data_IF_757398099837
#
_entry.id   IF_757398099837
#
_cell.length_a   1.000
_cell.length_b   1.000
_cell.length_c   1.000
_cell.angle_alpha   90.00
_cell.angle_beta   90.00
_cell.angle_gamma   90.00
#
_symmetry.space_group_name_H-M   'P 1'
#
loop_
_entity.id
_entity.type
_entity.pdbx_description
1 polymer ?
#
# COMPACT_ATOMS: atom_id res chain seq x y z
N UNK A 1 -20.00 45.30 46.18
CA UNK A 1 -20.36 44.99 45.37
C UNK A 1 -19.04 44.50 44.53
N UNK A 2 -19.14 42.86 44.18
CA UNK A 2 -18.09 42.45 43.99
C UNK A 2 -17.93 41.83 42.54
N UNK A 3 -17.81 42.89 41.77
CA UNK A 3 -17.48 42.22 39.93
C UNK A 3 -16.73 41.32 40.27
N UNK A 4 -17.79 39.88 39.27
CA UNK A 4 -16.78 38.69 38.88
C UNK A 4 -16.44 38.65 37.74
N UNK A 5 -15.51 38.08 37.16
CA UNK A 5 -14.91 38.92 35.78
C UNK A 5 -15.44 36.79 35.31
N UNK A 6 -15.94 36.40 34.14
CA UNK A 6 -16.31 35.76 33.60
C UNK A 6 -15.46 35.13 32.46
N UNK A 7 -14.15 34.31 32.31
CA UNK A 7 -13.62 34.39 31.62
C UNK A 7 -14.19 33.09 30.72
N UNK A 8 -14.83 34.10 29.13
CA UNK A 8 -15.45 32.62 28.77
C UNK A 8 -14.14 31.90 27.55
N UNK A 9 -13.88 30.56 28.10
CA UNK A 9 -12.75 29.70 27.49
C UNK A 9 -13.53 28.82 26.33
N UNK A 10 -13.67 29.41 24.86
CA UNK A 10 -13.56 29.01 24.00
C UNK A 10 -12.66 27.46 23.37
N UNK A 11 -13.49 26.54 23.59
CA UNK A 11 -12.82 25.24 23.47
C UNK A 11 -12.82 25.50 22.03
N UNK A 12 -11.96 24.92 20.91
CA UNK A 12 -11.85 25.09 19.60
C UNK A 12 -11.89 23.21 19.39
N UNK A 13 -12.91 22.92 19.15
CA UNK A 13 -13.10 21.35 18.77
C UNK A 13 -11.86 21.23 17.79
N UNK A 14 -10.97 20.50 17.88
CA UNK A 14 -9.92 20.00 16.82
C UNK A 14 -10.57 18.92 16.17
N UNK A 15 -11.80 19.00 15.28
CA UNK A 15 -11.88 17.99 14.21
C UNK A 15 -10.96 17.52 13.54
N UNK A 16 -10.23 16.13 13.77
CA UNK A 16 -9.26 15.12 13.17
C UNK A 16 -10.32 14.65 12.29
N UNK A 17 -10.53 15.26 11.18
CA UNK A 17 -11.18 14.31 10.09
C UNK A 17 -10.24 12.74 9.66
N UNK A 18 -10.88 11.69 10.41
CA UNK A 18 -10.08 10.30 9.84
C UNK A 18 -10.83 9.87 8.25
N UNK A 19 -9.79 10.41 7.62
CA UNK A 19 -9.69 10.08 6.31
C UNK A 19 -9.24 8.81 6.53
N UNK A 20 -9.88 7.68 6.34
CA UNK A 20 -10.09 6.04 6.04
C UNK A 20 -8.62 6.17 4.80
N UNK A 21 -7.44 6.07 4.92
CA UNK A 21 -6.64 5.35 4.20
C UNK A 21 -7.07 4.70 3.42
N UNK A 22 -7.26 4.73 2.26
CA UNK A 22 -7.27 3.64 1.39
C UNK A 22 -6.29 2.34 1.35
N UNK A 23 -6.04 1.54 1.87
CA UNK A 23 -4.88 0.40 1.59
C UNK A 23 -4.32 0.37 0.16
N UNK A 24 -2.98 0.28 0.38
CA UNK A 24 -2.43 0.43 -0.86
C UNK A 24 -2.51 -0.74 -1.70
N UNK A 25 -2.76 -1.34 -3.02
CA UNK A 25 -3.65 -1.90 -4.00
C UNK A 25 -2.45 -2.64 -4.64
N UNK A 26 -2.11 -3.44 -4.43
CA UNK A 26 -1.21 -4.47 -5.06
C UNK A 26 -1.40 -4.46 -6.66
N UNK A 27 -0.33 -3.71 -7.90
CA UNK A 27 0.01 -4.14 -9.17
C UNK A 27 1.49 -4.64 -9.53
N UNK A 28 1.42 -5.85 -10.49
CA UNK A 28 3.03 -6.61 -10.26
C UNK A 28 3.15 -6.46 -8.75
N UNK A 29 5.04 -6.32 -8.65
CA UNK A 29 5.50 -6.27 -7.38
C UNK A 29 5.07 -5.13 -6.79
N UNK A 30 4.74 -3.77 -7.15
CA UNK A 30 4.48 -2.96 -6.44
C UNK A 30 3.05 -2.71 -6.02
N UNK A 31 3.17 -2.12 -4.70
CA UNK A 31 2.03 -1.26 -4.19
C UNK A 31 1.43 0.25 -4.99
N UNK A 32 0.52 0.49 -4.97
CA UNK A 32 -0.14 1.88 -5.54
C UNK A 32 -1.21 2.28 -4.54
N UNK A 33 -1.47 4.19 -4.04
CA UNK A 33 -2.49 4.64 -3.23
C UNK A 33 -2.68 5.36 -3.99
N UNK A 34 -4.32 6.05 -3.93
CA UNK A 34 -4.42 7.28 -4.59
C UNK A 34 -4.50 8.82 -3.30
N UNK A 35 -4.14 9.43 -3.27
CA UNK A 35 -4.26 10.50 -2.13
C UNK A 35 -4.80 11.99 -2.47
N UNK A 36 -6.30 12.23 -2.05
CA UNK A 36 -7.29 13.23 -2.66
C UNK A 36 -6.67 13.80 -1.85
N UNK A 37 -6.07 15.56 -2.19
CA UNK A 37 -5.70 16.69 -0.95
C UNK A 37 -6.78 17.60 -0.68
N UNK A 38 -7.32 17.87 0.42
CA UNK A 38 -8.01 18.80 0.88
C UNK A 38 -8.02 19.93 0.93
N UNK A 39 -9.14 20.95 -0.16
CA UNK A 39 -8.43 22.13 -0.91
C UNK A 39 -7.41 22.48 -1.47
N UNK A 40 -7.27 21.67 -2.54
CA UNK A 40 -5.52 21.44 -3.52
C UNK A 40 -4.86 22.78 -3.67
N UNK A 41 -5.59 23.50 -4.18
CA UNK A 41 -5.64 25.17 -4.22
C UNK A 41 -5.45 26.02 -3.66
N UNK A 42 -5.13 25.93 -2.49
CA UNK A 42 -4.82 26.54 -1.09
C UNK A 42 -3.62 26.72 -0.38
N UNK A 43 -2.71 27.75 -0.52
CA UNK A 43 -0.88 27.54 -0.50
C UNK A 43 -0.50 26.29 -1.08
N UNK A 44 0.68 25.69 -0.55
CA UNK A 44 1.79 24.91 -1.29
C UNK A 44 1.10 23.58 -1.22
N UNK A 45 0.00 23.18 -0.23
CA UNK A 45 -0.54 21.88 0.38
C UNK A 45 -0.35 20.30 -1.31
N UNK A 46 -0.63 21.16 -1.97
CA UNK A 46 -0.61 20.27 -3.25
C UNK A 46 0.37 20.49 -4.27
N UNK A 47 1.25 21.14 -3.92
CA UNK A 47 2.14 21.59 -5.04
C UNK A 47 2.97 20.09 -5.23
N UNK A 48 3.65 20.06 -6.30
CA UNK A 48 4.04 19.00 -6.55
C UNK A 48 4.97 18.65 -5.89
N UNK A 49 6.22 19.21 -5.51
CA UNK A 49 6.98 18.99 -4.72
C UNK A 49 6.24 18.66 -2.98
N UNK A 50 5.39 19.19 -2.64
CA UNK A 50 4.71 18.82 -1.51
C UNK A 50 4.29 17.34 -1.60
N UNK A 51 3.58 16.88 -2.34
CA UNK A 51 2.97 15.86 -3.20
C UNK A 51 4.11 14.77 -2.96
N UNK A 52 5.38 14.84 -3.60
CA UNK A 52 6.69 14.60 -3.70
C UNK A 52 7.42 13.76 -1.96
N UNK A 53 7.27 15.30 -1.21
CA UNK A 53 7.64 14.85 -0.34
C UNK A 53 6.86 14.70 0.83
N UNK A 54 5.30 13.92 1.08
CA UNK A 54 4.69 13.60 1.23
C UNK A 54 4.66 12.15 0.94
N UNK A 55 4.60 11.68 -0.32
CA UNK A 55 4.69 10.20 -0.66
C UNK A 55 5.85 9.67 0.06
N UNK A 56 6.91 10.45 0.11
CA UNK A 56 8.46 10.28 0.47
C UNK A 56 8.37 10.13 2.18
N UNK A 57 6.92 10.38 2.89
CA UNK A 57 7.62 10.01 4.58
C UNK A 57 6.58 9.15 4.54
N UNK A 58 5.46 8.35 3.41
CA UNK A 58 4.68 7.56 3.60
C UNK A 58 5.44 6.06 3.40
N UNK A 59 4.73 4.88 4.33
CA UNK A 59 5.44 3.97 4.82
C UNK A 59 4.37 2.21 4.40
N UNK A 60 4.38 2.20 3.46
CA UNK A 60 4.17 0.91 3.58
C UNK A 60 4.86 -0.03 3.61
N UNK A 61 4.29 -1.43 4.68
CA UNK A 61 5.38 -2.70 4.69
C UNK A 61 6.58 -2.48 4.80
N UNK A 62 6.84 -1.48 5.23
CA UNK A 62 8.44 -0.72 5.33
C UNK A 62 9.17 -0.29 4.61
N UNK A 63 8.42 0.07 3.32
CA UNK A 63 9.09 0.94 1.97
C UNK A 63 8.44 2.09 2.27
N UNK A 64 9.16 3.09 2.16
CA UNK A 64 9.23 4.47 1.68
C UNK A 64 8.64 4.30 0.54
N UNK A 65 7.32 5.47 0.08
CA UNK A 65 6.68 5.85 -0.90
C UNK A 65 7.27 7.03 -1.69
N UNK A 66 6.72 6.89 -3.00
CA UNK A 66 6.99 7.95 -4.07
C UNK A 66 5.77 8.30 -4.63
N UNK A 67 6.10 9.43 -5.59
CA UNK A 67 5.36 10.02 -6.47
C UNK A 67 5.59 8.38 -7.47
N UNK A 68 4.39 7.99 -8.43
CA UNK A 68 4.19 6.68 -9.12
C UNK A 68 5.22 7.34 -10.26
N UNK A 69 6.16 6.27 -10.82
CA UNK A 69 6.14 6.01 -12.38
C UNK A 69 4.89 5.31 -13.19
N UNK A 70 5.16 5.48 -14.45
CA UNK A 70 4.04 4.78 -15.33
C UNK A 70 5.06 4.27 -16.29
N UNK A 71 5.18 2.47 -16.53
CA UNK A 71 5.81 2.60 -17.32
C UNK A 71 5.51 1.22 -18.68
N UNK A 72 4.38 1.45 -18.63
CA UNK A 72 3.10 0.20 -19.34
C UNK A 72 1.61 1.03 -19.59
N UNK A 73 1.14 1.12 -20.35
CA UNK A 73 -0.21 1.10 -20.60
C UNK A 73 -0.85 0.01 -19.31
N UNK A 74 -0.57 -1.37 -19.00
CA UNK A 74 -1.61 -1.97 -17.97
C UNK A 74 -1.42 -1.02 -16.62
N UNK A 75 0.04 -0.52 -16.27
CA UNK A 75 0.27 0.28 -15.48
C UNK A 75 -0.90 1.90 -15.03
N UNK A 76 -0.71 2.10 -16.61
CA UNK A 76 -1.84 3.42 -16.41
C UNK A 76 -3.08 3.36 -16.08
N UNK A 77 -3.59 1.83 -16.90
CA UNK A 77 -4.97 1.59 -16.95
C UNK A 77 -5.14 1.46 -15.37
N UNK A 78 -4.14 0.85 -14.47
CA UNK A 78 -4.48 0.32 -12.88
C UNK A 78 -4.45 1.59 -11.92
N UNK A 79 -3.69 2.80 -12.55
CA UNK A 79 -3.60 3.60 -12.17
C UNK A 79 -4.89 4.72 -12.02
N UNK A 80 -5.51 4.59 -13.01
CA UNK A 80 -6.66 4.96 -13.78
C UNK A 80 -7.92 4.45 -12.61
N UNK A 81 -7.74 3.04 -12.57
CA UNK A 81 -9.00 2.01 -12.26
C UNK A 81 -9.21 2.36 -10.30
N UNK A 82 -8.04 2.94 -9.78
CA UNK A 82 -8.07 2.95 -8.45
C UNK A 82 -9.40 4.52 -8.54
N UNK A 83 -9.12 5.17 -9.39
CA UNK A 83 -10.17 6.63 -9.29
C UNK A 83 -11.27 7.00 -10.23
N UNK A 84 -11.39 5.93 -11.00
CA UNK A 84 -12.65 6.10 -11.91
C UNK A 84 -13.62 5.79 -11.31
N UNK A 85 -14.63 7.27 -12.22
CA UNK A 85 -15.86 7.15 -11.65
C UNK A 85 -16.03 8.15 -10.89
N UNK A 86 -15.30 8.23 -9.88
CA UNK A 86 -15.20 9.36 -8.73
C UNK A 86 -15.36 10.81 -8.57
N UNK A 87 -14.84 11.16 -9.91
CA UNK A 87 -15.02 12.43 -10.68
C UNK A 87 -15.87 12.72 -11.70
N UNK A 88 -16.26 14.03 -11.04
CA UNK A 88 -16.58 14.48 -12.13
C UNK A 88 -15.98 15.68 -12.99
N UNK A 89 -16.32 16.56 -14.15
CA UNK A 89 -15.39 17.03 -15.08
C UNK A 89 -13.81 17.06 -15.28
N UNK A 90 -12.79 17.76 -15.75
CA UNK A 90 -11.48 17.44 -15.85
C UNK A 90 -10.86 17.57 -14.76
N UNK A 91 -10.44 16.90 -13.88
CA UNK A 91 -9.38 16.98 -12.92
C UNK A 91 -7.82 15.76 -12.83
N UNK A 92 -6.77 16.50 -12.31
CA UNK A 92 -6.00 16.00 -12.11
C UNK A 92 -5.10 15.39 -11.20
N UNK A 93 -4.33 13.80 -11.04
CA UNK A 93 -3.96 13.59 -10.21
C UNK A 93 -1.58 13.32 -10.58
N UNK A 94 -0.70 14.07 -9.64
CA UNK A 94 0.37 14.26 -9.92
C UNK A 94 0.75 12.97 -10.11
N UNK A 95 1.87 12.80 -11.30
CA UNK A 95 2.68 11.67 -11.02
C UNK A 95 4.41 11.95 -11.20
N UNK A 96 5.03 10.93 -11.11
CA UNK A 96 6.57 11.45 -10.70
C UNK A 96 7.28 11.61 -11.96
N UNK A 97 7.13 12.73 -12.87
CA UNK A 97 7.59 12.63 -14.24
C UNK A 97 7.34 14.18 -14.51
N UNK A 98 8.27 14.56 -15.42
CA UNK A 98 9.16 16.34 -15.56
C UNK A 98 9.13 16.05 -16.77
N UNK A 99 8.09 16.75 -17.69
CA UNK A 99 9.11 16.47 -19.72
C UNK A 99 9.60 17.76 -19.59
N UNK A 100 10.52 17.76 -20.60
CA UNK A 100 11.36 16.92 -21.29
C UNK A 100 12.15 15.57 -20.38
N UNK A 101 12.76 16.06 -18.97
CA UNK A 101 13.39 15.53 -18.34
C UNK A 101 13.29 13.87 -18.53
N UNK A 102 11.51 13.30 -18.05
CA UNK A 102 11.17 11.58 -17.90
C UNK A 102 10.91 11.71 -16.58
N UNK A 103 11.16 10.55 -15.96
CA UNK A 103 10.58 10.34 -14.43
C UNK A 103 12.06 10.83 -13.08
N UNK A 104 11.41 11.70 -13.27
CA UNK A 104 12.41 12.02 -11.47
C UNK A 104 12.37 11.78 -10.41
N UNK A 105 11.35 10.64 -10.36
CA UNK A 105 11.38 10.05 -9.05
C UNK A 105 11.50 8.45 -9.60
N UNK A 106 12.14 7.90 -8.39
CA UNK A 106 12.52 6.50 -8.58
C UNK A 106 14.00 6.23 -9.62
N UNK A 107 13.94 5.36 -10.16
CA UNK A 107 15.75 4.45 -10.45
C UNK A 107 15.37 4.57 -12.01
N UNK A 108 14.12 4.65 -12.53
CA UNK A 108 13.90 4.94 -14.41
C UNK A 108 13.87 6.59 -14.23
N UNK A 109 14.93 6.82 -15.32
CA UNK A 109 14.29 8.19 -15.80
C UNK A 109 14.00 8.07 -17.31
N UNK A 110 14.04 7.58 -17.92
CA UNK A 110 13.34 7.47 -19.28
C UNK A 110 11.87 6.98 -19.06
N UNK A 111 11.03 8.30 -20.23
CA UNK A 111 9.22 7.92 -20.23
C UNK A 111 9.19 6.42 -20.89
N UNK A 112 9.31 5.78 -20.79
CA UNK A 112 9.24 4.02 -21.51
C UNK A 112 7.92 3.91 -21.95
N UNK A 113 6.89 4.43 -21.38
CA UNK A 113 5.38 4.56 -22.04
C UNK A 113 5.32 5.97 -22.29
N UNK A 114 4.06 6.60 -22.95
CA UNK A 114 3.66 7.99 -23.29
C UNK A 114 2.39 7.87 -23.23
N UNK A 115 1.83 8.50 -21.63
CA UNK A 115 0.48 8.75 -22.00
C UNK A 115 -0.31 9.64 -22.30
N UNK A 116 0.25 10.43 -22.35
CA UNK A 116 0.03 12.12 -22.87
C UNK A 116 -0.99 11.85 -23.96
N UNK A 117 -2.10 12.89 -23.63
CA UNK A 117 -2.74 13.14 -24.82
C UNK A 117 -3.09 14.58 -25.42
N UNK A 118 -4.27 14.57 -26.08
CA UNK A 118 -4.49 15.89 -26.82
C UNK A 118 -3.50 16.23 -27.66
N UNK A 119 -2.82 17.35 -27.30
CA UNK A 119 -1.62 18.29 -27.65
C UNK A 119 -0.42 17.99 -26.84
N UNK A 120 -0.45 17.40 -25.55
CA UNK A 120 0.65 17.31 -24.69
C UNK A 120 1.50 16.30 -24.65
N UNK A 121 2.64 16.68 -24.72
CA UNK A 121 3.13 17.37 -23.50
C UNK A 121 3.74 18.78 -24.30
N UNK A 122 3.45 19.94 -23.89
CA UNK A 122 3.18 21.03 -24.23
C UNK A 122 3.89 22.22 -23.69
N UNK A 123 4.29 22.43 -22.54
CA UNK A 123 4.89 23.10 -21.19
C UNK A 123 6.17 23.23 -20.65
N UNK A 124 6.73 21.57 -21.18
CA UNK A 124 7.98 21.61 -20.22
C UNK A 124 7.76 21.09 -18.77
N UNK A 125 6.67 20.85 -18.32
CA UNK A 125 5.73 20.49 -16.83
C UNK A 125 5.96 19.13 -16.20
N UNK A 126 5.76 19.51 -14.97
CA UNK A 126 5.29 18.33 -14.21
C UNK A 126 4.18 17.53 -14.85
N UNK A 127 4.40 15.83 -14.98
CA UNK A 127 3.46 15.52 -15.09
C UNK A 127 2.36 14.82 -14.28
N UNK A 128 1.03 15.05 -14.70
CA UNK A 128 -0.40 14.42 -14.20
C UNK A 128 -0.90 13.86 -14.92
N UNK A 129 -2.07 12.88 -14.23
CA UNK A 129 -3.05 11.75 -14.97
C UNK A 129 -4.32 12.60 -15.04
N UNK A 130 -5.09 13.21 -15.83
CA UNK A 130 -6.34 13.01 -16.25
C UNK A 130 -7.43 11.56 -15.36
N UNK A 131 -8.05 11.90 -14.22
CA UNK A 131 -8.49 11.28 -13.37
C UNK A 131 -9.67 11.63 -13.18
N UNK A 132 -10.74 12.55 -14.11
CA UNK A 132 -12.02 12.99 -14.33
C UNK A 132 -12.63 12.88 -15.97
N UNK A 133 -13.20 14.03 -16.53
CA UNK A 133 -13.80 13.94 -17.50
C UNK A 133 -13.02 14.03 -18.75
N UNK A 134 -13.07 14.11 -20.13
CA UNK A 134 -12.49 14.09 -20.95
C UNK A 134 -12.40 16.00 -21.33
N UNK A 135 -11.53 16.42 -21.25
CA UNK A 135 -11.35 18.00 -22.09
C UNK A 135 -10.05 18.28 -22.81
N UNK A 136 -10.13 19.27 -23.43
CA UNK A 136 -9.26 19.70 -24.42
C UNK A 136 -8.23 18.30 -25.58
N UNK A 137 -8.84 17.46 -25.38
CA UNK A 137 -8.52 16.74 -26.14
C UNK A 137 -7.34 15.24 -25.23
N UNK A 138 -7.58 16.16 -23.99
CA UNK A 138 -7.16 14.96 -23.25
C UNK A 138 -8.20 13.95 -23.01
N UNK A 139 -7.80 12.80 -22.72
CA UNK A 139 -8.94 12.15 -22.59
C UNK A 139 -8.90 11.24 -21.12
N UNK A 140 -9.64 10.60 -20.17
CA UNK A 140 -9.57 9.85 -18.81
C UNK A 140 -8.77 9.00 -18.99
N UNK A 141 -7.59 9.13 -18.03
CA UNK A 141 -6.56 8.13 -18.30
C UNK A 141 -4.96 8.50 -18.85
N UNK A 142 -5.60 9.72 -19.39
CA UNK A 142 -4.36 10.19 -20.03
C UNK A 142 -3.60 11.52 -19.56
N UNK A 143 -2.27 11.76 -19.91
CA UNK A 143 -1.59 12.46 -19.13
C UNK A 143 -1.40 13.90 -19.42
N UNK A 144 -0.89 14.93 -18.91
CA UNK A 144 -0.78 16.48 -19.43
C UNK A 144 0.79 16.41 -18.23
N UNK A 145 1.19 17.64 -18.72
CA UNK A 145 2.27 18.23 -18.55
C UNK A 145 1.65 19.70 -17.94
N UNK A 146 2.26 19.92 -16.71
CA UNK A 146 1.93 21.18 -16.01
C UNK A 146 1.96 22.38 -16.77
N UNK A 147 1.10 23.94 -16.49
CA UNK A 147 1.58 25.40 -17.40
C UNK A 147 1.66 25.91 -16.35
N UNK A 148 2.06 26.97 -16.35
CA UNK A 148 1.95 28.35 -15.67
C UNK A 148 3.15 28.23 -14.95
N UNK A 149 2.89 27.71 -13.46
CA UNK A 149 4.01 28.36 -12.35
C UNK A 149 4.23 26.82 -12.18
N UNK A 150 4.90 26.13 -12.73
CA UNK A 150 5.60 24.97 -12.20
C UNK A 150 5.42 24.21 -11.23
N UNK A 151 5.03 22.78 -10.96
CA UNK A 151 4.48 22.40 -9.80
C UNK A 151 3.58 22.73 -9.03
N UNK A 152 2.60 23.75 -9.69
CA UNK A 152 1.76 24.48 -8.76
C UNK A 152 0.59 24.58 -9.13
N UNK A 153 -0.62 23.23 -8.55
CA UNK A 153 -1.90 22.95 -9.23
C UNK A 153 -2.70 24.81 -8.83
N UNK A 154 -3.23 24.65 -10.01
CA UNK A 154 -4.35 25.80 -10.86
C UNK A 154 -5.82 25.02 -11.03
N UNK A 155 -6.81 25.16 -10.44
CA UNK A 155 -8.05 24.99 -10.33
C UNK A 155 -8.47 25.10 -12.14
N UNK A 156 -8.27 26.24 -12.93
CA UNK A 156 -8.96 26.58 -14.41
C UNK A 156 -7.61 26.00 -14.87
N UNK A 157 -6.98 25.72 -15.13
CA UNK A 157 -5.67 25.50 -16.16
C UNK A 157 -5.47 24.05 -15.45
N UNK A 158 -4.68 23.69 -14.18
CA UNK A 158 -4.35 22.71 -14.10
C UNK A 158 -4.96 22.33 -12.73
N UNK A 159 -6.24 21.41 -13.15
CA UNK A 159 -6.95 21.06 -11.77
C UNK A 159 -6.36 20.09 -11.17
N UNK A 160 -5.36 19.85 -10.67
CA UNK A 160 -4.88 18.75 -9.98
C UNK A 160 -5.27 18.88 -8.72
N UNK A 161 -6.29 17.61 -8.17
CA UNK A 161 -6.22 17.51 -6.54
C UNK A 161 -6.11 16.58 -5.74
N UNK A 162 -5.06 16.01 -6.41
CA UNK A 162 -4.59 14.80 -5.80
C UNK A 162 -3.07 14.35 -6.59
N UNK A 163 -2.87 13.02 -5.73
CA UNK A 163 -1.21 12.52 -6.51
C UNK A 163 -1.31 10.82 -5.87
N UNK A 164 -0.62 10.29 -7.19
CA UNK A 164 -0.50 8.34 -6.92
C UNK A 164 0.92 8.33 -6.20
N UNK A 165 0.90 7.54 -5.25
CA UNK A 165 2.01 7.13 -4.36
C UNK A 165 2.00 5.81 -4.56
N UNK A 166 3.50 5.01 -5.47
CA UNK A 166 4.20 4.23 -5.74
C UNK A 166 4.88 3.65 -4.50
N UNK A 167 4.83 2.45 -3.76
CA UNK A 167 5.95 2.18 -3.17
C UNK A 167 6.43 0.96 -4.45
N UNK A 168 7.35 0.87 -4.25
CA UNK A 168 8.75 -0.18 -5.25
C UNK A 168 9.26 -0.77 -4.48
N UNK A 169 9.31 -2.45 -5.00
CA UNK A 169 10.17 -3.23 -4.48
C UNK A 169 9.26 -4.57 -4.65
N UNK A 170 10.11 -5.52 -4.35
CA UNK A 170 9.34 -7.09 -3.86
C UNK A 170 9.04 -6.75 -2.16
N UNK A 171 7.85 -6.87 -1.70
CA UNK A 171 7.57 -6.89 -0.34
C UNK A 171 7.76 -8.18 0.26
N UNK A 172 8.95 -8.33 0.91
CA UNK A 172 9.15 -9.16 1.83
C UNK A 172 8.37 -9.71 2.61
N UNK A 173 7.53 -11.02 2.34
CA UNK A 173 5.53 -11.09 3.23
C UNK A 173 6.22 -10.53 4.29
N UNK A 174 5.57 -9.84 4.83
CA UNK A 174 5.91 -9.20 6.51
C UNK A 174 5.59 -10.40 7.58
N UNK A 175 6.16 -11.01 8.04
CA UNK A 175 6.13 -12.10 9.43
C UNK A 175 5.15 -11.71 10.09
N UNK A 176 3.77 -12.52 10.17
CA UNK A 176 3.03 -12.17 10.83
C UNK A 176 3.05 -12.72 12.00
N UNK A 177 3.18 -12.51 13.22
CA UNK A 177 2.68 -13.25 14.58
C UNK A 177 1.18 -13.99 14.83
N UNK A 178 1.39 -14.77 14.52
CA UNK A 178 0.12 -15.25 15.46
C UNK A 178 -0.32 -16.53 16.46
N UNK A 179 -1.31 -16.65 17.28
CA UNK A 179 -1.34 -17.64 18.21
C UNK A 179 -2.80 -18.16 18.23
N UNK A 180 -2.59 -19.30 18.33
CA UNK A 180 -3.83 -20.50 18.42
C UNK A 180 -3.89 -21.63 18.96
N UNK A 181 -4.68 -22.59 19.44
CA UNK A 181 -4.75 -23.87 19.44
C UNK A 181 -4.79 -24.46 18.33
N UNK A 182 -4.08 -25.39 18.57
CA UNK A 182 -3.87 -26.58 17.23
C UNK A 182 -4.80 -27.42 17.49
N UNK A 183 -5.64 -27.43 16.13
CA UNK A 183 -6.53 -28.21 15.40
C UNK A 183 -6.53 -29.62 14.97
N UNK A 184 -5.04 -29.65 14.61
CA UNK A 184 -4.60 -30.96 13.70
C UNK A 184 -3.70 -30.47 13.46
N UNK A 185 -2.41 -32.09 13.68
CA UNK A 185 -1.04 -31.94 13.03
C UNK A 185 -0.94 -33.50 11.77
N UNK A 186 -0.37 -32.51 10.87
CA UNK A 186 -0.29 -34.08 10.14
C UNK A 186 0.68 -33.82 9.49
N UNK A 187 1.82 -34.94 9.11
CA UNK A 187 3.45 -34.90 8.43
C UNK A 187 3.33 -35.82 7.36
N UNK A 188 3.88 -35.91 6.39
CA UNK A 188 3.54 -37.28 4.92
C UNK A 188 5.04 -38.19 5.30
N UNK A 189 4.71 -39.02 5.30
CA UNK A 189 6.06 -40.11 5.80
C UNK A 189 6.91 -40.01 4.30
N UNK A 190 6.70 -39.21 3.01
CA UNK A 190 7.42 -39.24 2.02
C UNK A 190 7.71 -38.05 1.80
N UNK A 191 8.20 -36.92 2.70
CA UNK A 191 8.43 -34.99 3.30
C UNK A 191 8.87 -35.10 4.55
N UNK A 192 9.84 -35.45 5.00
CA UNK A 192 10.29 -35.56 6.25
C UNK A 192 10.65 -33.79 6.58
N UNK A 193 10.76 -33.30 5.60
CA UNK A 193 11.41 -31.39 6.22
C UNK A 193 10.18 -30.57 6.05
N UNK A 194 9.21 -31.45 5.99
CA UNK A 194 7.90 -30.53 5.63
C UNK A 194 6.70 -31.60 6.99
N UNK A 195 5.88 -30.48 7.33
CA UNK A 195 4.48 -30.94 8.12
C UNK A 195 3.35 -29.51 8.03
N UNK A 196 2.09 -29.93 8.67
CA UNK A 196 1.09 -29.27 8.53
C UNK A 196 0.45 -29.32 9.65
N UNK A 197 0.06 -28.34 9.79
CA UNK A 197 -1.03 -27.66 11.09
C UNK A 197 -2.03 -26.54 11.03
N UNK A 198 -3.06 -26.37 11.62
CA UNK A 198 -4.61 -25.90 12.04
C UNK A 198 -4.63 -25.47 13.23
N UNK A 199 -4.80 -24.15 12.68
CA UNK A 199 -5.62 -23.56 13.87
C UNK A 199 -6.96 -22.83 13.84
N UNK A 200 -8.06 -22.60 14.46
CA UNK A 200 -9.18 -22.44 13.74
C UNK A 200 -9.38 -20.72 13.11
N UNK A 201 -8.35 -19.75 13.15
CA UNK A 201 -8.37 -18.80 12.58
C UNK A 201 -8.05 -18.81 11.05
N UNK A 202 -8.21 -17.95 10.19
CA UNK A 202 -8.52 -18.05 8.40
C UNK A 202 -6.90 -17.50 8.55
N UNK A 203 -5.72 -17.76 7.58
CA UNK A 203 -4.71 -16.78 7.28
C UNK A 203 -4.87 -16.17 5.79
N UNK A 204 -3.98 -15.01 5.65
CA UNK A 204 -3.92 -15.16 4.09
C UNK A 204 -3.94 -15.72 2.87
N UNK A 205 -3.43 -16.93 2.66
CA UNK A 205 -3.95 -18.06 1.73
C UNK A 205 -5.34 -18.42 1.55
N UNK A 206 -5.96 -17.74 2.74
CA UNK A 206 -7.80 -18.48 2.47
C UNK A 206 -8.20 -19.88 3.18
N UNK A 207 -7.23 -20.24 3.80
CA UNK A 207 -7.90 -21.42 4.90
C UNK A 207 -7.13 -21.19 6.15
N UNK A 208 -7.51 -22.40 7.07
CA UNK A 208 -6.62 -22.06 8.61
C UNK A 208 -5.79 -23.44 8.73
N UNK A 209 -4.86 -23.50 7.63
CA UNK A 209 -4.29 -24.64 7.51
C UNK A 209 -2.79 -23.86 7.19
N UNK A 210 -1.57 -24.64 8.02
CA UNK A 210 0.02 -23.80 8.24
C UNK A 210 0.73 -24.58 7.74
N UNK A 211 1.69 -24.16 7.25
CA UNK A 211 3.21 -25.24 6.76
C UNK A 211 4.28 -24.55 7.53
N UNK A 212 5.44 -25.95 8.08
CA UNK A 212 6.17 -25.86 8.56
C UNK A 212 7.24 -26.27 6.95
N UNK A 213 8.14 -25.61 6.03
CA UNK A 213 9.34 -25.73 5.82
C UNK A 213 10.58 -26.02 6.62
N UNK A 214 11.77 -26.71 6.30
CA UNK A 214 13.01 -26.11 6.86
C UNK A 214 13.86 -27.71 5.77
N UNK A 215 15.07 -26.82 5.56
CA UNK A 215 16.13 -27.68 4.64
C UNK A 215 16.76 -28.43 5.74
N UNK A 216 16.85 -28.56 6.63
CA UNK A 216 17.04 -29.90 7.69
C UNK A 216 16.12 -30.63 8.65
N UNK A 217 15.91 -31.64 8.54
CA UNK A 217 15.18 -33.28 8.98
C UNK A 217 14.83 -32.70 10.21
N UNK A 218 16.46 -32.36 11.41
CA UNK A 218 16.29 -32.25 12.64
C UNK A 218 15.77 -31.02 12.72
N UNK A 219 15.73 -29.88 12.45
CA UNK A 219 15.33 -28.96 12.74
C UNK A 219 13.66 -29.00 12.56
N UNK A 220 13.18 -29.42 11.03
CA UNK A 220 11.80 -29.96 10.92
C UNK A 220 11.04 -30.97 12.10
N UNK A 221 11.54 -31.74 12.35
CA UNK A 221 11.36 -32.42 13.95
C UNK A 221 11.52 -32.13 14.83
N UNK A 222 12.22 -31.11 15.34
CA UNK A 222 11.95 -30.56 15.98
C UNK A 222 10.90 -29.52 16.12
N UNK A 223 10.80 -29.23 15.11
CA UNK A 223 9.59 -27.96 15.14
C UNK A 223 8.14 -29.10 15.38
N UNK A 224 7.96 -29.98 14.63
CA UNK A 224 6.85 -31.26 14.78
C UNK A 224 6.49 -31.48 15.56
N UNK A 225 7.88 -31.66 16.89
CA UNK A 225 7.37 -32.28 18.66
C UNK A 225 7.25 -31.19 19.57
N UNK A 226 7.64 -29.61 19.03
CA UNK A 226 7.19 -28.25 19.65
C UNK A 226 5.57 -28.48 19.46
N UNK A 227 4.98 -28.01 18.04
CA UNK A 227 3.77 -28.47 17.91
C UNK A 227 3.01 -29.41 18.23
N UNK A 228 2.87 -30.30 18.35
CA UNK A 228 2.81 -32.14 18.53
C UNK A 228 2.29 -31.91 20.23
N UNK A 229 3.29 -30.94 20.46
CA UNK A 229 3.45 -30.84 22.38
C UNK A 229 2.47 -30.11 22.70
N UNK A 230 1.80 -28.62 21.56
CA UNK A 230 1.07 -28.08 21.92
C UNK A 230 -0.64 -28.24 21.37
N UNK A 231 -0.84 -29.53 20.38
CA UNK A 231 -1.89 -29.75 20.84
C UNK A 231 -2.06 -30.93 21.56
N UNK A 232 -1.40 -32.11 22.39
CA UNK A 232 -1.21 -33.09 22.91
C UNK A 232 -2.13 -32.35 24.39
N UNK A 233 -1.05 -31.10 24.80
CA UNK A 233 -1.83 -30.47 25.84
C UNK A 233 -2.80 -29.30 25.96
N UNK A 234 -3.28 -29.36 24.74
CA UNK A 234 -4.14 -27.70 24.74
C UNK A 234 -3.03 -26.66 25.01
N UNK A 235 -2.20 -26.57 24.49
CA UNK A 235 -1.33 -25.01 25.05
C UNK A 235 -1.31 -24.25 23.63
N UNK A 236 -1.50 -22.93 24.08
CA UNK A 236 -1.34 -22.00 22.72
C UNK A 236 0.15 -22.21 21.95
N UNK A 237 -0.14 -22.33 20.76
CA UNK A 237 0.98 -22.23 20.08
C UNK A 237 1.17 -20.69 19.54
N UNK A 238 2.48 -20.41 19.45
CA UNK A 238 2.81 -19.09 19.10
C UNK A 238 3.64 -19.18 17.64
N UNK A 239 3.29 -18.48 16.50
CA UNK A 239 4.29 -18.87 15.16
C UNK A 239 4.35 -17.70 14.35
N UNK A 240 5.19 -17.30 13.47
CA UNK A 240 5.31 -16.44 12.78
C UNK A 240 4.89 -17.17 11.04
N UNK A 241 3.71 -16.59 10.18
CA UNK A 241 2.91 -17.03 9.30
C UNK A 241 4.02 -15.58 8.53
N UNK A 242 5.00 -16.06 7.58
CA UNK A 242 5.58 -15.31 6.84
C UNK A 242 5.61 -14.55 5.30
N UNK A 243 3.65 -14.95 5.38
CA UNK A 243 2.80 -14.40 4.00
C UNK A 243 3.30 -15.07 3.02
N UNK A 244 3.50 -16.31 2.68
CA UNK A 244 3.62 -17.13 1.48
C UNK A 244 2.86 -18.23 1.84
N UNK A 245 2.44 -18.37 0.47
CA UNK A 245 1.37 -19.41 0.43
C UNK A 245 2.14 -20.63 -0.60
N UNK A 246 1.93 -21.98 -0.13
CA UNK A 246 1.83 -22.67 -0.93
C UNK A 246 0.82 -23.46 -1.07
N UNK A 247 -0.03 -23.35 -1.81
CA UNK A 247 -1.36 -23.45 -2.22
C UNK A 247 -2.56 -22.36 -1.23
N UNK A 248 -3.37 -23.41 -0.42
CA UNK A 248 -4.06 -22.91 0.60
C UNK A 248 -3.33 -22.94 2.03
N UNK A 249 -1.90 -22.93 1.92
CA UNK A 249 -1.31 -23.04 3.37
C UNK A 249 -0.22 -22.00 3.62
N UNK A 250 -0.16 -21.24 4.77
CA UNK A 250 0.43 -20.56 4.88
C UNK A 250 2.00 -20.45 5.59
N UNK A 251 2.72 -20.87 4.64
CA UNK A 251 3.98 -20.60 5.12
C UNK A 251 4.58 -20.10 6.88
N UNK A 252 5.25 -21.31 8.07
CA UNK A 252 5.66 -20.42 8.84
C UNK A 252 7.24 -21.05 8.94
N UNK A 253 8.13 -19.83 9.68
CA UNK A 253 9.11 -19.54 9.85
C UNK A 253 9.67 -20.11 10.93
N UNK A 254 8.92 -19.42 12.47
CA UNK A 254 8.86 -20.40 13.72
C UNK A 254 7.89 -20.48 14.57
N UNK A 255 8.05 -21.23 15.16
CA UNK A 255 7.07 -22.15 16.56
C UNK A 255 7.28 -21.98 17.25
N UNK A 256 6.55 -21.59 18.44
CA UNK A 256 6.56 -21.91 19.89
C UNK A 256 5.37 -22.43 20.90
N UNK A 257 5.25 -22.97 22.10
CA UNK A 257 4.53 -23.07 22.97
C UNK A 257 4.71 -21.48 23.96
N UNK A 258 3.25 -20.99 24.26
CA UNK A 258 3.31 -19.55 25.07
C UNK A 258 2.63 -19.80 26.37
N UNK A 259 1.78 -20.89 26.33
CA UNK A 259 0.54 -21.28 27.43
C UNK A 259 0.79 -22.53 27.97
N UNK A 260 0.95 -23.15 29.26
CA UNK A 260 1.58 -24.30 29.38
C UNK A 260 -0.34 -24.65 30.52
N UNK A 261 -1.31 -25.33 29.93
CA UNK A 261 -2.51 -25.82 30.56
C UNK A 261 -1.77 -26.56 31.88
N UNK A 262 -1.24 -25.81 33.01
CA UNK A 262 -0.90 -27.07 33.86
C UNK A 262 -2.43 -27.70 33.96
N UNK A 263 -2.26 -29.27 33.73
CA UNK A 263 -3.69 -30.07 34.62
C UNK A 263 -3.09 -30.15 36.15
#
# INVERSE_FOLDING_TARGET
MKLINASVALISSVFSCITVASTPIKFNDNYYEFIEVTAPYAGNNNTWHTAELEASQRVFKGVNGRLAIVDSQAENDFLYGLVSGQYTGFQGAWLGGKYPEGWITGTTSAFNYLGFGGSEPNNSGYVYMNIGESSWGIGSGQWADDSGVQGVPVDNVDPVIGYFVEYEGEFLPTPTKRAGLVSYVYQLDTLPTEFDFSIPESNGCGSSIYRVKSSDVDIANRKFAIVMQAFEYGNTLEFTDIDECDYNRAIVSDVKVVKYNTQ
#
